data_IF_118180422399
#
_entry.id   IF_118180422399
#
_cell.length_a   1.000
_cell.length_b   1.000
_cell.length_c   1.000
_cell.angle_alpha   90.00
_cell.angle_beta   90.00
_cell.angle_gamma   90.00
#
_symmetry.space_group_name_H-M   'P 1'
#
loop_
_entity.id
_entity.type
_entity.pdbx_description
1 polymer ?
#
# COMPACT_ATOMS: atom_id res chain seq x y z
N UNK A 1 20.96 28.52 46.40
CA UNK A 1 20.12 28.40 47.75
C UNK A 1 19.37 27.76 48.58
N UNK A 2 20.23 27.21 50.35
CA UNK A 2 19.69 26.40 50.27
C UNK A 2 18.72 25.77 50.62
N UNK A 3 18.31 24.49 51.09
CA UNK A 3 17.61 23.94 52.35
C UNK A 3 15.91 23.83 52.27
N UNK A 4 14.96 23.47 52.70
CA UNK A 4 15.19 21.26 52.85
C UNK A 4 13.89 20.82 52.93
N UNK A 5 13.18 19.83 53.57
CA UNK A 5 12.12 19.11 52.63
C UNK A 5 10.82 19.00 53.98
N UNK A 6 9.55 18.44 53.46
CA UNK A 6 8.96 18.13 55.01
C UNK A 6 7.65 16.64 53.98
N UNK A 7 8.11 15.77 54.24
CA UNK A 7 6.83 14.76 54.48
C UNK A 7 5.82 14.07 53.44
N UNK A 8 5.51 12.82 53.07
CA UNK A 8 4.70 11.77 53.39
C UNK A 8 3.82 11.95 54.16
N UNK A 9 2.48 11.58 53.95
CA UNK A 9 2.03 10.47 54.65
C UNK A 9 1.34 9.44 54.34
N UNK A 10 1.70 7.95 55.08
CA UNK A 10 1.68 6.91 54.86
C UNK A 10 -0.14 6.56 55.53
N UNK A 11 -0.52 5.52 54.84
CA UNK A 11 -1.60 5.04 54.94
C UNK A 11 -1.66 3.54 54.38
N UNK A 12 -2.54 2.71 54.75
CA UNK A 12 -2.66 1.14 55.23
C UNK A 12 -3.05 -0.22 54.29
N UNK A 13 -2.23 -0.56 53.85
CA UNK A 13 -2.54 -1.91 52.89
C UNK A 13 -3.72 -2.77 53.67
N UNK A 14 -4.52 -2.56 52.98
CA UNK A 14 -5.94 -3.48 53.10
C UNK A 14 -5.21 -4.90 52.87
N UNK A 15 -5.65 -6.21 53.52
CA UNK A 15 -5.76 -7.63 53.04
C UNK A 15 -6.92 -8.34 52.13
N UNK A 16 -6.61 -8.80 51.03
CA UNK A 16 -7.44 -9.40 50.39
C UNK A 16 -7.15 -11.18 50.59
N UNK A 17 -8.07 -12.09 50.18
CA UNK A 17 -8.31 -12.99 50.99
C UNK A 17 -7.79 -14.35 49.93
N UNK A 18 -6.70 -14.89 50.84
CA UNK A 18 -6.62 -16.30 50.05
C UNK A 18 -7.71 -17.34 49.78
N UNK A 19 -7.64 -17.72 48.12
CA UNK A 19 -8.46 -18.87 47.74
C UNK A 19 -7.88 -20.15 48.08
N UNK A 20 -8.38 -21.20 48.33
CA UNK A 20 -7.79 -22.19 49.18
C UNK A 20 -8.25 -22.96 47.71
N UNK A 21 -7.36 -23.77 46.74
CA UNK A 21 -7.77 -24.64 45.96
C UNK A 21 -8.23 -25.75 46.87
N UNK A 22 -8.95 -26.38 46.12
CA UNK A 22 -9.47 -28.12 46.33
C UNK A 22 -9.60 -29.13 45.11
N UNK A 23 -8.56 -30.17 45.93
CA UNK A 23 -8.24 -31.24 45.36
C UNK A 23 -9.96 -32.41 44.95
N UNK A 24 -10.27 -32.54 44.13
CA UNK A 24 -10.92 -33.59 44.43
C UNK A 24 -10.47 -34.98 43.00
N UNK A 25 -10.59 -35.89 43.91
CA UNK A 25 -10.25 -37.17 43.93
C UNK A 25 -10.79 -37.79 42.19
N UNK A 26 -9.94 -38.82 42.15
CA UNK A 26 -9.20 -39.69 40.74
C UNK A 26 -10.39 -40.93 40.97
N UNK A 27 -11.13 -41.94 40.57
CA UNK A 27 -11.07 -43.02 39.67
C UNK A 27 -12.42 -43.43 39.22
N UNK A 28 -12.78 -44.85 38.84
CA UNK A 28 -12.19 -45.10 37.88
C UNK A 28 -12.55 -45.29 36.33
N UNK A 29 -11.60 -46.22 35.38
CA UNK A 29 -12.29 -46.05 34.06
C UNK A 29 -12.95 -47.22 33.89
N UNK A 30 -14.35 -46.94 33.36
CA UNK A 30 -15.12 -48.24 32.25
C UNK A 30 -14.58 -48.34 30.66
N UNK A 31 -14.37 -49.36 30.21
CA UNK A 31 -13.35 -49.59 29.07
C UNK A 31 -15.72 -49.80 28.64
N UNK A 32 -15.86 -48.70 27.60
CA UNK A 32 -16.74 -49.04 26.63
C UNK A 32 -15.73 -49.11 25.18
N UNK A 33 -15.98 -50.18 24.31
CA UNK A 33 -15.35 -50.51 23.10
C UNK A 33 -17.00 -50.37 22.65
N UNK A 34 -16.94 -48.68 21.71
CA UNK A 34 -17.88 -48.50 20.56
C UNK A 34 -16.90 -48.10 19.26
N UNK A 35 -17.10 -49.10 18.47
CA UNK A 35 -17.08 -48.38 16.89
C UNK A 35 -16.81 -47.47 16.50
N UNK A 36 -15.92 -46.96 16.57
CA UNK A 36 -15.46 -45.37 15.07
C UNK A 36 -16.13 -45.84 13.78
N UNK A 37 -17.20 -45.58 13.49
CA UNK A 37 -17.47 -45.05 12.48
C UNK A 37 -16.94 -43.84 11.90
N UNK A 38 -15.74 -43.90 10.89
CA UNK A 38 -15.29 -42.78 10.65
C UNK A 38 -16.77 -42.10 9.65
N UNK A 39 -16.94 -40.23 10.03
CA UNK A 39 -17.96 -39.99 8.98
C UNK A 39 -17.36 -40.24 7.40
N UNK A 40 -17.79 -39.83 6.31
CA UNK A 40 -17.94 -40.10 5.15
C UNK A 40 -16.53 -39.20 4.82
N UNK A 41 -15.60 -39.42 4.10
CA UNK A 41 -15.02 -38.26 3.75
C UNK A 41 -16.01 -37.46 2.61
N UNK A 42 -16.14 -35.84 2.76
CA UNK A 42 -16.80 -34.92 2.06
C UNK A 42 -15.31 -34.92 1.16
N UNK A 43 -15.31 -35.14 0.06
CA UNK A 43 -14.56 -34.77 -1.81
C UNK A 43 -14.74 -33.73 -1.30
N UNK A 44 -14.13 -32.70 -1.16
CA UNK A 44 -13.99 -31.12 -1.20
C UNK A 44 -13.50 -31.12 -2.56
N UNK A 45 -14.28 -30.99 -4.10
CA UNK A 45 -14.05 -30.53 -5.38
C UNK A 45 -12.99 -29.27 -5.13
N UNK A 46 -12.67 -29.30 -6.71
CA UNK A 46 -11.59 -28.59 -6.61
C UNK A 46 -11.07 -27.13 -6.40
N UNK A 47 -12.02 -26.30 -6.03
CA UNK A 47 -12.39 -25.04 -5.41
C UNK A 47 -11.90 -24.81 -4.35
N UNK A 48 -12.08 -25.65 -3.38
CA UNK A 48 -11.57 -25.43 -1.92
C UNK A 48 -9.73 -25.78 -1.91
N UNK A 49 -9.33 -26.36 -2.83
CA UNK A 49 -7.51 -26.26 -2.83
C UNK A 49 -7.21 -24.99 -2.96
N UNK A 50 -8.02 -23.59 -3.81
CA UNK A 50 -6.83 -22.69 -4.20
C UNK A 50 -7.02 -21.72 -3.21
N UNK A 51 -8.28 -21.49 -2.23
CA UNK A 51 -7.75 -20.74 -1.07
C UNK A 51 -6.66 -21.30 -0.25
N UNK A 52 -6.79 -21.99 0.32
CA UNK A 52 -6.18 -23.05 1.18
C UNK A 52 -4.43 -22.50 1.03
N UNK A 53 -4.07 -22.59 -0.87
CA UNK A 53 -2.96 -22.16 -1.74
C UNK A 53 -2.46 -21.30 -0.58
N UNK A 54 -3.46 -19.94 -0.71
CA UNK A 54 -3.54 -18.49 -0.67
C UNK A 54 -2.68 -18.01 0.83
N UNK A 55 -3.53 -19.15 1.70
CA UNK A 55 -2.95 -18.45 3.07
C UNK A 55 -2.13 -18.59 3.39
N UNK A 56 -1.15 -19.78 2.85
CA UNK A 56 0.01 -20.83 3.34
C UNK A 56 1.21 -19.62 2.47
N UNK A 57 1.00 -18.50 1.94
CA UNK A 57 2.34 -17.75 1.35
C UNK A 57 2.70 -16.60 2.28
N UNK A 58 1.90 -16.35 3.58
CA UNK A 58 2.09 -15.43 4.29
C UNK A 58 3.53 -15.54 4.69
N UNK A 59 4.81 -16.07 4.36
CA UNK A 59 6.50 -16.40 4.67
C UNK A 59 6.78 -16.20 3.62
N UNK A 60 7.58 -15.05 2.72
CA UNK A 60 8.19 -14.95 2.03
C UNK A 60 7.81 -13.51 1.95
N UNK A 61 9.13 -12.71 2.17
CA UNK A 61 9.27 -11.17 2.24
C UNK A 61 9.59 -11.33 0.44
N UNK A 62 8.89 -10.34 -0.58
CA UNK A 62 8.53 -10.16 -2.13
C UNK A 62 7.58 -10.56 -2.17
N UNK A 63 6.46 -10.24 -2.11
CA UNK A 63 5.01 -10.13 -3.53
C UNK A 63 5.44 -9.90 -4.76
N UNK A 64 4.84 -10.29 -5.33
CA UNK A 64 4.58 -10.77 -7.16
C UNK A 64 4.54 -9.12 -7.50
N UNK A 65 4.36 -8.36 -6.78
CA UNK A 65 3.50 -6.92 -7.40
C UNK A 65 4.25 -5.80 -6.68
N UNK A 66 5.31 -6.09 -5.95
CA UNK A 66 6.10 -5.17 -5.49
C UNK A 66 7.24 -5.01 -6.30
N UNK A 67 7.61 -3.36 -6.80
CA UNK A 67 8.42 -3.12 -7.81
C UNK A 67 7.60 -3.14 -9.36
N UNK A 68 6.35 -3.39 -9.67
CA UNK A 68 5.79 -3.71 -10.73
C UNK A 68 5.25 -2.34 -11.54
N UNK A 69 5.67 -0.82 -10.77
CA UNK A 69 4.93 -0.27 -11.08
C UNK A 69 3.65 -0.35 -11.48
N UNK A 70 2.72 -1.68 -11.53
CA UNK A 70 1.15 -1.99 -12.22
C UNK A 70 1.15 -1.83 -13.65
N UNK A 71 2.07 -1.57 -14.24
CA UNK A 71 2.58 -1.63 -15.52
C UNK A 71 2.18 -2.80 -16.53
N UNK A 72 1.63 -2.70 -17.73
CA UNK A 72 2.59 -3.49 -18.86
C UNK A 72 4.14 -3.11 -19.08
N UNK A 73 4.89 -4.32 -18.92
CA UNK A 73 6.44 -4.00 -18.98
C UNK A 73 6.46 -4.81 -20.20
N UNK A 74 7.83 -3.99 -21.06
CA UNK A 74 8.63 -3.80 -22.33
C UNK A 74 8.88 -5.14 -22.60
N UNK A 75 9.32 -6.14 -22.18
CA UNK A 75 10.39 -6.50 -21.80
C UNK A 75 10.46 -7.49 -20.43
N UNK A 76 10.89 -9.01 -20.75
CA UNK A 76 11.13 -9.79 -19.34
C UNK A 76 12.27 -9.41 -18.42
N UNK A 77 11.58 -9.35 -17.12
CA UNK A 77 12.92 -9.00 -16.43
C UNK A 77 12.68 -10.31 -15.36
N UNK A 78 13.72 -10.26 -14.47
CA UNK A 78 13.98 -10.83 -12.95
C UNK A 78 12.91 -10.89 -12.14
N UNK A 79 11.54 -10.26 -11.97
CA UNK A 79 10.20 -10.05 -11.62
C UNK A 79 9.57 -11.21 -12.32
N UNK A 80 9.68 -11.37 -13.70
CA UNK A 80 8.99 -12.71 -13.90
C UNK A 80 8.94 -13.93 -13.90
N UNK A 81 7.99 -14.55 -13.20
CA UNK A 81 7.59 -15.55 -12.43
C UNK A 81 8.35 -17.08 -13.65
N UNK A 82 8.99 -17.29 -13.34
CA UNK A 82 9.75 -18.83 -13.77
C UNK A 82 9.11 -19.99 -13.62
N UNK A 83 8.30 -20.27 -12.55
CA UNK A 83 7.06 -21.05 -12.56
C UNK A 83 6.52 -21.15 -13.04
N UNK A 84 5.94 -20.07 -13.60
CA UNK A 84 4.61 -19.68 -14.66
C UNK A 84 5.01 -19.26 -15.80
N UNK A 85 6.17 -19.88 -16.57
CA UNK A 85 6.72 -19.29 -18.07
C UNK A 85 7.55 -18.28 -18.43
N UNK A 86 7.83 -17.75 -17.06
CA UNK A 86 8.68 -16.23 -17.07
C UNK A 86 8.54 -15.90 -18.38
N UNK A 87 6.81 -15.46 -18.26
CA UNK A 87 5.84 -14.15 -19.26
C UNK A 87 6.33 -13.17 -18.61
N UNK A 88 6.02 -11.57 -19.50
CA UNK A 88 6.35 -10.50 -19.36
C UNK A 88 5.37 -10.38 -18.24
N UNK A 89 5.34 -8.86 -17.47
CA UNK A 89 4.32 -8.49 -16.48
C UNK A 89 3.31 -7.99 -17.26
N UNK A 90 2.16 -7.74 -17.07
CA UNK A 90 0.35 -7.40 -17.73
C UNK A 90 -0.26 -6.82 -16.86
N UNK A 91 0.08 -5.91 -16.22
CA UNK A 91 -0.45 -5.63 -14.88
C UNK A 91 -1.60 -4.36 -15.21
N UNK A 92 -1.08 -3.58 -16.00
CA UNK A 92 -2.13 -2.13 -16.82
C UNK A 92 -3.03 -2.79 -17.49
N UNK A 93 -3.31 -3.91 -18.08
CA UNK A 93 -4.03 -5.09 -19.31
C UNK A 93 -4.68 -5.72 -17.67
N UNK A 94 -4.40 -6.44 -17.44
CA UNK A 94 -5.04 -6.91 -16.18
C UNK A 94 -5.92 -6.02 -15.16
N UNK A 95 -5.62 -5.04 -15.12
CA UNK A 95 -5.85 -4.14 -13.74
C UNK A 95 -7.41 -3.51 -15.07
N UNK A 96 -6.97 -3.03 -15.93
CA UNK A 96 -8.06 -2.13 -16.92
C UNK A 96 -8.67 -2.82 -17.35
N UNK A 97 -8.52 -4.03 -18.17
CA UNK A 97 -8.93 -4.87 -19.20
C UNK A 97 -9.64 -6.22 -18.53
N UNK A 98 -9.03 -6.86 -17.76
CA UNK A 98 -9.60 -8.40 -17.44
C UNK A 98 -10.25 -8.38 -16.03
N UNK A 99 -9.65 -7.59 -15.31
CA UNK A 99 -10.48 -7.26 -13.93
C UNK A 99 -11.75 -6.99 -13.74
N UNK A 100 -12.32 -6.06 -14.21
CA UNK A 100 -13.06 -5.45 -13.48
C UNK A 100 -14.05 -5.75 -13.95
N UNK A 101 -14.82 -6.27 -15.00
CA UNK A 101 -15.52 -6.83 -15.55
C UNK A 101 -16.15 -8.16 -14.54
N UNK A 102 -15.43 -9.12 -14.62
CA UNK A 102 -15.67 -10.41 -13.56
C UNK A 102 -15.92 -9.89 -12.10
N UNK A 103 -15.14 -8.86 -11.34
CA UNK A 103 -14.96 -8.64 -10.08
C UNK A 103 -16.30 -8.18 -9.74
N UNK A 104 -16.56 -6.83 -10.55
CA UNK A 104 -17.79 -6.25 -10.48
C UNK A 104 -18.88 -7.00 -10.29
N UNK A 105 -18.94 -8.04 -11.44
CA UNK A 105 -20.57 -9.05 -11.80
C UNK A 105 -20.23 -9.96 -10.34
N UNK A 106 -19.09 -10.19 -9.76
CA UNK A 106 -19.02 -10.91 -8.19
C UNK A 106 -19.16 -10.15 -7.13
N UNK A 107 -19.05 -8.69 -6.89
CA UNK A 107 -19.51 -7.86 -5.94
C UNK A 107 -20.69 -7.12 -5.90
N UNK A 108 -21.61 -7.56 -7.51
CA UNK A 108 -22.42 -6.80 -7.35
C UNK A 108 -22.81 -5.27 -7.82
N UNK A 109 -21.36 -4.83 -7.78
CA UNK A 109 -21.30 -2.90 -7.96
C UNK A 109 -21.48 -2.32 -9.28
N UNK A 110 -21.73 -1.18 -8.85
CA UNK A 110 -22.35 -0.40 -10.40
C UNK A 110 -21.12 0.22 -11.07
N UNK A 111 -19.72 -0.54 -11.34
CA UNK A 111 -19.28 0.15 -12.02
C UNK A 111 -18.31 1.72 -12.20
N UNK A 112 -18.79 2.24 -11.00
CA UNK A 112 -17.99 3.55 -10.24
C UNK A 112 -16.76 2.68 -9.56
N UNK A 113 -15.67 3.31 -10.01
CA UNK A 113 -13.78 3.07 -9.65
C UNK A 113 -13.44 4.11 -9.24
N UNK A 114 -12.30 3.65 -8.26
CA UNK A 114 -11.41 4.57 -7.33
C UNK A 114 -9.83 3.84 -7.47
N UNK A 115 -8.97 5.16 -8.25
CA UNK A 115 -7.90 4.04 -8.51
C UNK A 115 -6.70 4.48 -7.35
N UNK A 116 -5.79 4.03 -6.93
CA UNK A 116 -4.61 5.03 -6.80
C UNK A 116 -4.16 5.25 -8.47
N UNK A 117 -3.73 6.84 -8.30
CA UNK A 117 -3.35 7.24 -10.37
C UNK A 117 -2.82 6.18 -10.68
N UNK A 118 -3.42 6.04 -11.93
CA UNK A 118 -2.97 5.16 -13.23
C UNK A 118 -3.54 6.48 -14.21
N UNK A 119 -2.55 7.08 -14.66
CA UNK A 119 -3.21 8.01 -15.82
C UNK A 119 -3.74 7.23 -17.23
N UNK A 120 -3.03 6.12 -17.30
CA UNK A 120 -3.74 4.88 -18.36
C UNK A 120 -5.09 4.50 -18.52
N UNK A 121 -6.00 4.84 -19.31
CA UNK A 121 -7.60 4.76 -18.90
C UNK A 121 -8.31 5.47 -18.81
N UNK A 122 -8.50 6.55 -19.16
CA UNK A 122 -9.27 8.01 -19.45
C UNK A 122 -10.67 7.41 -19.17
N UNK A 123 -11.48 7.90 -18.31
CA UNK A 123 -12.90 7.23 -18.62
C UNK A 123 -13.37 6.29 -17.63
N UNK A 124 -12.52 5.33 -17.33
CA UNK A 124 -12.42 4.12 -16.60
C UNK A 124 -12.81 4.03 -15.18
N UNK A 125 -12.24 5.36 -14.40
CA UNK A 125 -12.29 5.50 -13.59
C UNK A 125 -13.02 6.48 -12.78
N UNK A 126 -13.88 6.81 -11.35
CA UNK A 126 -14.81 7.93 -11.32
C UNK A 126 -14.21 8.59 -10.35
N UNK A 127 -13.21 8.37 -9.74
CA UNK A 127 -12.19 9.45 -8.67
C UNK A 127 -10.85 8.61 -8.80
N UNK A 128 -9.69 9.64 -8.60
CA UNK A 128 -8.17 9.09 -8.35
C UNK A 128 -7.79 9.56 -6.51
N UNK A 129 -6.75 9.16 -6.31
CA UNK A 129 -6.06 9.56 -5.24
C UNK A 129 -4.54 9.30 -5.45
N UNK A 130 -3.57 10.01 -4.94
CA UNK A 130 -2.42 9.70 -5.41
C UNK A 130 -1.52 10.19 -3.98
N UNK A 131 -0.96 9.15 -3.27
CA UNK A 131 -0.32 9.35 -1.67
C UNK A 131 1.12 8.99 -2.02
N UNK A 132 1.88 10.17 -1.43
CA UNK A 132 3.39 10.35 -1.58
C UNK A 132 4.04 9.69 -2.94
N UNK A 133 3.48 10.07 -4.19
CA UNK A 133 3.70 9.99 -4.90
C UNK A 133 4.76 10.72 -5.83
N UNK A 134 5.04 10.16 -6.82
CA UNK A 134 6.14 10.77 -7.34
C UNK A 134 5.41 10.79 -9.14
N UNK A 135 4.34 11.80 -9.41
CA UNK A 135 3.58 11.85 -10.60
C UNK A 135 4.59 12.77 -12.04
N UNK A 136 6.01 12.60 -11.91
CA UNK A 136 6.78 12.84 -12.81
C UNK A 136 7.88 11.91 -13.19
N UNK A 137 7.87 10.87 -14.38
CA UNK A 137 8.42 9.51 -14.40
C UNK A 137 9.89 9.37 -15.71
N UNK A 138 9.85 10.82 -16.07
CA UNK A 138 10.58 11.28 -16.83
C UNK A 138 11.87 11.96 -16.56
N UNK A 139 11.66 13.21 -16.09
CA UNK A 139 12.64 14.11 -15.08
C UNK A 139 13.76 13.00 -14.72
N UNK A 140 14.77 13.72 -14.25
CA UNK A 140 16.27 12.99 -13.43
C UNK A 140 15.60 12.69 -12.22
N UNK A 141 14.72 13.96 -11.31
CA UNK A 141 14.33 13.38 -10.46
C UNK A 141 13.35 12.05 -10.10
N UNK A 142 12.57 12.02 -10.74
CA UNK A 142 11.41 11.41 -11.29
C UNK A 142 11.41 9.55 -12.05
N UNK A 143 12.38 9.97 -12.61
CA UNK A 143 13.07 8.79 -13.06
C UNK A 143 13.81 7.78 -11.73
N UNK A 144 14.78 8.61 -11.14
CA UNK A 144 15.24 8.17 -9.96
C UNK A 144 14.47 7.81 -9.29
N UNK A 145 13.34 8.32 -8.57
CA UNK A 145 12.30 7.63 -7.96
C UNK A 145 11.90 5.87 -8.67
N UNK A 146 11.19 5.82 -9.87
CA UNK A 146 10.85 5.06 -10.51
C UNK A 146 11.99 3.78 -10.51
N UNK A 147 13.17 4.32 -10.50
CA UNK A 147 14.52 2.95 -10.78
C UNK A 147 14.75 2.93 -8.84
N UNK A 148 14.34 3.31 -8.05
CA UNK A 148 14.52 3.08 -6.53
C UNK A 148 13.12 2.06 -6.03
N UNK A 149 12.11 2.34 -6.80
CA UNK A 149 11.19 1.30 -6.58
C UNK A 149 11.19 -0.16 -7.89
N UNK A 150 11.93 -0.06 -8.83
CA UNK A 150 11.74 -1.10 -9.83
C UNK A 150 13.17 -1.86 -9.39
N UNK A 151 13.98 -1.41 -9.05
CA UNK A 151 15.37 -2.16 -8.45
C UNK A 151 15.44 -2.26 -6.89
N UNK A 152 14.55 -2.17 -5.98
CA UNK A 152 14.21 -1.87 -4.93
C UNK A 152 14.67 -3.62 -4.26
N UNK A 153 14.52 -4.28 -4.56
CA UNK A 153 14.60 -6.24 -4.49
C UNK A 153 16.01 -5.96 -4.86
N UNK A 154 16.62 -5.71 -5.23
CA UNK A 154 18.37 -6.42 -5.81
C UNK A 154 18.22 -7.30 -7.21
N UNK A 155 17.03 -7.33 -7.37
CA UNK A 155 16.32 -8.38 -8.84
C UNK A 155 17.32 -8.00 -10.01
N UNK A 156 17.57 -7.11 -9.68
CA UNK A 156 18.40 -6.24 -11.33
C UNK A 156 17.87 -5.92 -12.56
N UNK A 157 15.72 -5.89 -11.93
CA UNK A 157 15.39 -5.22 -13.30
C UNK A 157 15.23 -4.01 -13.34
N UNK A 158 15.14 -3.17 -14.18
CA UNK A 158 15.33 -1.88 -15.00
C UNK A 158 14.38 -1.29 -15.41
N UNK A 159 14.01 0.36 -15.41
CA UNK A 159 13.25 0.84 -15.69
C UNK A 159 13.16 0.51 -17.62
N UNK A 160 14.26 0.21 -17.97
CA UNK A 160 14.33 0.60 -19.51
C UNK A 160 13.23 -0.95 -20.01
N UNK A 161 13.40 -2.08 -18.75
CA UNK A 161 12.90 -3.45 -19.13
C UNK A 161 11.29 -2.79 -19.08
N UNK A 162 11.20 -1.86 -18.02
CA UNK A 162 9.27 -1.81 -17.56
C UNK A 162 8.94 -0.55 -19.43
N UNK A 163 9.42 0.25 -19.25
CA UNK A 163 8.97 1.27 -20.06
C UNK A 163 10.14 1.97 -21.41
N UNK A 164 11.13 1.10 -21.31
CA UNK A 164 12.14 1.94 -22.13
C UNK A 164 12.95 3.11 -21.82
N UNK A 165 14.05 3.45 -22.82
CA UNK A 165 14.52 4.67 -22.30
C UNK A 165 13.86 5.89 -22.33
N UNK A 166 14.40 6.54 -21.03
CA UNK A 166 13.14 7.56 -20.27
C UNK A 166 12.83 8.50 -21.59
N UNK A 167 13.78 9.21 -22.28
CA UNK A 167 13.31 9.82 -23.48
C UNK A 167 12.51 8.89 -25.04
N UNK A 168 12.09 7.89 -24.68
CA UNK A 168 10.97 7.55 -25.71
C UNK A 168 10.19 7.40 -25.84
N UNK A 169 9.30 7.35 -26.23
CA UNK A 169 7.78 7.41 -26.28
C UNK A 169 7.11 6.80 -25.30
N UNK A 170 7.08 5.36 -24.95
CA UNK A 170 6.73 4.46 -23.66
C UNK A 170 6.92 5.74 -22.72
N UNK A 171 8.43 6.15 -22.32
CA UNK A 171 8.51 6.59 -21.12
C UNK A 171 7.56 7.53 -20.66
N UNK A 172 7.24 8.47 -21.70
CA UNK A 172 6.54 9.60 -21.80
C UNK A 172 5.41 9.32 -22.04
N UNK A 173 4.79 8.70 -22.09
CA UNK A 173 3.19 8.05 -22.46
C UNK A 173 2.45 7.90 -21.31
N UNK A 174 3.54 7.18 -20.24
CA UNK A 174 3.37 6.40 -19.20
C UNK A 174 4.08 7.15 -17.67
N UNK A 175 4.32 9.37 -18.24
CA UNK A 175 4.16 9.91 -17.09
C UNK A 175 3.09 10.77 -16.83
N UNK A 176 2.99 10.96 -15.66
CA UNK A 176 1.89 11.48 -15.44
C UNK A 176 1.72 13.20 -15.71
N UNK A 177 3.19 13.78 -15.58
CA UNK A 177 3.20 15.01 -15.63
C UNK A 177 3.14 15.47 -16.93
N UNK A 178 4.02 14.72 -17.68
CA UNK A 178 3.75 15.34 -19.24
C UNK A 178 2.29 15.19 -19.53
N UNK A 179 1.30 13.93 -19.30
CA UNK A 179 0.12 14.14 -19.70
C UNK A 179 -1.02 14.58 -18.97
N UNK A 180 -0.96 15.42 -18.22
CA UNK A 180 -1.88 16.59 -17.11
C UNK A 180 -3.38 16.48 -18.43
N UNK A 181 -2.77 17.04 -19.48
CA UNK A 181 -3.93 16.68 -20.19
C UNK A 181 -5.23 15.74 -20.28
N UNK A 182 -4.85 14.63 -20.02
CA UNK A 182 -5.63 13.32 -20.25
C UNK A 182 -6.44 13.61 -18.93
N UNK A 183 -6.06 13.65 -18.03
CA UNK A 183 -6.88 14.27 -16.57
C UNK A 183 -8.05 15.19 -16.81
N UNK A 184 -7.84 15.91 -17.55
CA UNK A 184 -8.93 17.63 -18.14
C UNK A 184 -10.59 16.66 -18.30
N UNK A 185 -11.35 17.33 -17.91
CA UNK A 185 -12.97 16.95 -18.26
C UNK A 185 -13.73 16.54 -19.42
N UNK A 186 -13.25 16.94 -20.49
CA UNK A 186 -13.23 16.72 -21.75
C UNK A 186 -12.76 15.28 -22.29
N UNK A 187 -11.70 15.67 -21.61
CA UNK A 187 -10.82 13.47 -21.96
C UNK A 187 -11.62 12.83 -21.26
N UNK A 188 -11.74 12.72 -20.36
CA UNK A 188 -12.66 12.03 -19.56
C UNK A 188 -13.95 11.96 -19.21
N UNK A 189 -14.72 12.78 -20.13
CA UNK A 189 -15.89 12.70 -20.46
C UNK A 189 -16.61 13.31 -19.38
N UNK A 190 -16.09 13.72 -17.78
CA UNK A 190 -16.43 13.83 -16.95
C UNK A 190 -15.34 14.85 -15.46
N UNK A 191 -15.96 15.77 -14.92
CA UNK A 191 -14.82 16.28 -14.06
C UNK A 191 -14.40 15.03 -13.02
N UNK A 192 -13.17 14.43 -13.00
CA UNK A 192 -12.34 13.45 -12.06
C UNK A 192 -11.81 14.30 -10.93
N UNK A 193 -12.88 13.83 -9.48
CA UNK A 193 -12.52 13.86 -8.18
C UNK A 193 -10.85 13.57 -8.23
N UNK A 194 -10.08 14.03 -8.11
CA UNK A 194 -8.04 14.14 -7.70
C UNK A 194 -7.93 14.57 -6.57
N UNK A 195 -7.48 13.80 -5.47
CA UNK A 195 -6.93 14.22 -4.63
C UNK A 195 -5.29 14.03 -4.59
N UNK A 196 -4.11 14.59 -4.22
CA UNK A 196 -2.97 13.97 -4.35
C UNK A 196 -2.04 14.51 -2.62
N UNK A 197 -1.41 13.65 -2.01
CA UNK A 197 -0.81 14.08 -1.17
C UNK A 197 0.77 13.50 -0.59
N UNK A 198 1.26 14.64 0.00
CA UNK A 198 2.77 14.31 0.17
C UNK A 198 3.13 15.00 1.83
N UNK A 199 3.76 14.42 2.81
CA UNK A 199 4.52 14.56 4.18
C UNK A 199 5.52 15.48 3.75
N UNK A 200 6.18 15.96 4.86
CA UNK A 200 7.35 17.04 4.78
C UNK A 200 8.46 16.27 5.01
N UNK A 201 8.40 14.57 5.30
CA UNK A 201 9.55 13.37 5.11
C UNK A 201 9.98 13.95 6.70
N UNK A 202 9.80 14.09 7.92
CA UNK A 202 10.49 14.27 8.96
C UNK A 202 8.51 13.49 9.51
N UNK A 203 9.18 12.79 10.75
CA UNK A 203 8.03 11.42 11.63
C UNK A 203 7.16 12.30 12.72
N UNK A 204 6.30 11.84 12.19
CA UNK A 204 5.18 12.32 12.96
C UNK A 204 5.49 11.19 14.44
N UNK A 205 4.84 12.01 15.66
CA UNK A 205 5.01 11.71 17.00
C UNK A 205 4.79 10.06 16.89
N UNK A 206 3.75 9.60 16.47
CA UNK A 206 3.65 7.66 15.95
C UNK A 206 4.59 7.37 15.40
N UNK A 207 4.98 7.31 14.25
CA UNK A 207 6.60 7.15 13.83
C UNK A 207 7.51 7.43 14.59
N UNK A 208 7.77 8.11 14.54
CA UNK A 208 9.30 8.27 15.99
C UNK A 208 9.11 7.79 17.30
N UNK A 209 7.80 7.34 17.11
CA UNK A 209 7.74 6.31 18.33
C UNK A 209 8.21 4.84 18.19
N UNK A 210 7.32 4.43 16.97
CA UNK A 210 7.77 3.36 16.19
C UNK A 210 9.30 2.67 15.66
N UNK A 211 9.70 3.75 15.15
CA UNK A 211 11.08 4.08 15.18
C UNK A 211 12.12 3.89 17.09
N UNK A 212 11.55 4.55 17.76
CA UNK A 212 12.51 4.13 18.84
C UNK A 212 12.26 2.66 19.17
N UNK A 213 11.01 2.16 19.43
CA UNK A 213 10.85 0.77 19.84
C UNK A 213 11.97 -0.20 18.95
N UNK A 214 12.20 0.02 17.71
CA UNK A 214 13.09 -0.63 16.99
C UNK A 214 13.94 -0.72 17.68
N UNK A 215 14.75 -2.45 18.14
CA UNK A 215 15.70 -2.51 18.77
C UNK A 215 17.00 -2.63 17.95
N UNK A 216 17.43 -2.88 16.95
CA UNK A 216 18.66 -2.59 15.84
C UNK A 216 18.63 -1.06 15.38
N UNK A 217 19.61 -0.36 16.11
CA UNK A 217 20.21 1.09 15.71
C UNK A 217 20.57 1.06 14.01
N UNK A 218 21.00 0.46 13.08
CA UNK A 218 21.29 0.74 11.90
C UNK A 218 19.76 0.33 11.21
N UNK A 219 19.08 -0.71 11.44
CA UNK A 219 18.37 -0.45 11.11
C UNK A 219 16.78 0.53 11.21
N UNK A 220 16.91 0.99 12.17
CA UNK A 220 16.25 2.59 12.79
C UNK A 220 16.65 3.52 11.85
N UNK A 221 17.85 3.43 12.05
CA UNK A 221 18.52 4.71 11.07
C UNK A 221 18.11 4.76 9.39
N UNK A 222 18.27 3.05 9.56
CA UNK A 222 17.63 3.41 7.78
C UNK A 222 16.32 3.55 7.22
N UNK A 223 15.65 3.46 8.40
CA UNK A 223 14.14 3.09 8.04
C UNK A 223 14.19 4.50 8.05
N UNK A 224 14.29 5.59 9.09
CA UNK A 224 14.31 7.01 9.69
C UNK A 224 15.03 7.60 7.37
N UNK A 225 16.34 7.41 7.39
CA UNK A 225 16.71 7.85 6.06
C UNK A 225 15.95 7.33 5.12
N UNK A 226 15.67 6.33 4.91
CA UNK A 226 15.00 6.02 3.49
C UNK A 226 13.52 6.95 3.86
N UNK A 227 12.82 6.47 4.80
CA UNK A 227 11.16 7.08 4.64
C UNK A 227 11.57 8.47 4.69
N UNK A 228 12.83 9.09 5.05
CA UNK A 228 12.44 10.88 5.35
C UNK A 228 13.08 11.52 3.73
N UNK A 229 13.78 10.63 3.23
CA UNK A 229 14.82 10.53 1.42
C UNK A 229 13.49 10.39 0.44
N UNK A 230 13.11 8.84 0.70
CA UNK A 230 11.95 9.23 -0.35
C UNK A 230 10.42 10.03 -0.52
N UNK A 231 10.31 10.38 1.20
CA UNK A 231 9.10 11.11 0.98
C UNK A 231 9.29 12.85 0.44
N UNK A 232 10.68 13.41 0.85
CA UNK A 232 11.53 14.45 0.22
C UNK A 232 11.21 14.01 -1.31
N UNK A 233 11.40 13.35 -1.99
CA UNK A 233 11.44 13.23 -3.26
C UNK A 233 9.62 13.19 -3.86
N UNK A 234 8.91 12.41 -2.92
CA UNK A 234 7.41 12.31 -3.48
C UNK A 234 7.62 13.86 -3.11
N UNK A 235 7.27 14.86 -1.96
CA UNK A 235 7.00 15.96 -1.87
C UNK A 235 6.95 17.17 -2.96
N UNK A 236 8.45 16.96 -3.37
CA UNK A 236 9.10 17.53 -4.69
C UNK A 236 8.27 17.66 -5.80
N UNK A 237 8.11 15.82 -5.60
CA UNK A 237 6.99 16.03 -7.46
C UNK A 237 5.89 16.03 -6.83
N UNK A 238 5.54 15.88 -6.07
CA UNK A 238 3.81 16.50 -5.61
C UNK A 238 3.39 18.14 -5.99
N UNK A 239 4.60 18.78 -5.34
CA UNK A 239 4.20 20.15 -5.55
C UNK A 239 4.47 20.61 -7.45
N UNK A 240 5.53 19.87 -8.03
CA UNK A 240 5.52 19.81 -9.22
C UNK A 240 4.26 19.33 -10.15
N UNK A 241 3.70 19.01 -9.55
CA UNK A 241 2.02 18.06 -10.43
C UNK A 241 1.48 19.14 -9.89
N UNK A 242 1.34 19.83 -9.17
CA UNK A 242 0.12 20.07 -8.55
C UNK A 242 0.34 21.76 -9.52
N UNK A 243 1.38 22.18 -9.78
CA UNK A 243 1.84 23.40 -10.49
C UNK A 243 1.33 22.90 -12.04
N UNK A 244 1.69 21.43 -12.89
CA UNK A 244 1.16 21.54 -14.11
C UNK A 244 -0.40 21.45 -13.98
N UNK A 245 -0.99 20.51 -13.08
CA UNK A 245 -2.34 20.33 -13.01
C UNK A 245 -3.14 22.09 -12.63
N UNK A 246 -2.48 23.49 -12.54
CA UNK A 246 -3.03 24.17 -12.31
C UNK A 246 -3.07 25.10 -13.63
N UNK A 247 -1.67 24.84 -14.06
CA UNK A 247 -1.39 25.22 -15.71
C UNK A 247 -2.32 24.41 -16.85
N UNK A 248 -2.35 23.26 -16.04
CA UNK A 248 -3.41 22.67 -17.50
C UNK A 248 -5.55 22.73 -17.20
N UNK A 249 -5.27 23.52 -16.14
CA UNK A 249 -6.70 23.65 -15.44
C UNK A 249 -7.76 22.64 -15.17
N UNK A 250 -6.80 21.61 -14.74
CA UNK A 250 -7.07 20.35 -13.99
C UNK A 250 -7.37 20.73 -12.41
N UNK A 251 -8.60 20.58 -11.95
CA UNK A 251 -8.99 20.85 -10.40
C UNK A 251 -8.09 19.69 -9.73
N UNK A 252 -7.82 19.73 -8.38
CA UNK A 252 -7.07 19.00 -7.56
C UNK A 252 -7.69 19.06 -6.14
N UNK A 253 -7.29 18.10 -5.35
CA UNK A 253 -7.41 18.20 -3.86
C UNK A 253 -5.91 18.01 -3.44
N UNK A 254 -5.23 18.91 -2.93
CA UNK A 254 -3.97 18.68 -2.65
C UNK A 254 -3.83 18.75 -1.21
N UNK A 255 -2.99 17.74 -0.03
CA UNK A 255 -2.61 17.94 0.97
C UNK A 255 -1.53 17.99 1.03
N UNK A 256 -0.81 19.04 2.00
CA UNK A 256 0.71 18.60 2.79
C UNK A 256 0.94 18.18 3.77
N UNK A 257 1.05 17.18 4.33
CA UNK A 257 1.07 16.52 5.67
C UNK A 257 2.10 17.46 6.49
N UNK A 258 2.17 18.34 7.30
CA UNK A 258 2.89 19.06 8.04
C UNK A 258 4.53 17.98 8.91
N UNK A 259 3.90 16.34 9.28
CA UNK A 259 4.80 15.41 9.59
C UNK A 259 4.24 14.22 8.22
N UNK A 260 5.49 13.16 8.73
CA UNK A 260 4.85 12.08 7.74
C UNK A 260 6.36 11.68 7.15
N UNK A 261 6.73 10.03 7.35
CA UNK A 261 7.44 9.43 6.84
C UNK A 261 6.70 8.68 5.47
N UNK A 262 7.45 8.41 4.49
CA UNK A 262 7.24 7.18 3.65
C UNK A 262 6.72 6.38 3.92
N UNK A 263 5.84 5.81 5.03
CA UNK A 263 5.27 4.80 5.41
C UNK A 263 4.03 4.39 5.67
N UNK A 264 3.58 3.19 6.13
CA UNK A 264 2.56 2.86 6.16
C UNK A 264 1.50 3.56 7.12
N UNK A 265 1.99 3.98 7.59
CA UNK A 265 1.18 4.87 8.64
C UNK A 265 0.51 6.13 8.12
N UNK A 266 2.44 6.92 7.86
CA UNK A 266 1.55 8.38 6.87
C UNK A 266 0.28 7.32 5.83
N UNK A 267 0.54 6.49 4.72
CA UNK A 267 -0.44 6.36 3.94
C UNK A 267 -1.81 6.17 4.18
N UNK A 268 -2.13 5.62 5.60
CA UNK A 268 -3.29 5.28 6.24
C UNK A 268 -3.81 6.25 6.41
N UNK A 269 -3.21 7.51 7.01
CA UNK A 269 -3.69 8.82 7.53
C UNK A 269 -3.84 9.58 6.26
N UNK A 270 -3.56 9.42 5.34
CA UNK A 270 -3.50 9.87 4.02
C UNK A 270 -4.78 9.75 3.16
N UNK A 271 -4.76 8.22 3.22
CA UNK A 271 -6.06 8.11 2.60
C UNK A 271 -7.48 8.38 3.04
N UNK A 272 -7.50 8.50 4.43
CA UNK A 272 -8.86 8.73 5.36
C UNK A 272 -8.78 10.10 5.14
N UNK A 273 -7.91 10.76 4.80
CA UNK A 273 -8.00 12.24 4.24
C UNK A 273 -8.47 12.35 2.65
N UNK A 274 -7.82 11.36 2.09
CA UNK A 274 -8.47 11.61 0.75
C UNK A 274 -9.88 10.67 0.13
N UNK A 275 -10.74 10.15 1.57
CA UNK A 275 -12.00 9.63 1.25
C UNK A 275 -13.31 10.62 0.91
N UNK A 276 -12.97 11.67 1.67
CA UNK A 276 -14.07 12.50 1.27
C UNK A 276 -13.90 12.94 -0.65
N UNK A 277 -12.77 13.04 -0.79
CA UNK A 277 -12.79 13.25 -2.58
C UNK A 277 -12.99 12.01 -3.25
N UNK A 278 -12.65 11.08 -2.57
CA UNK A 278 -12.76 9.32 -3.49
C UNK A 278 -14.72 9.12 -3.21
N UNK A 279 -15.03 9.57 -2.21
CA UNK A 279 -16.25 9.01 -1.97
C UNK A 279 -18.16 9.93 -3.28
N UNK A 280 -17.00 11.33 -3.14
CA UNK A 280 -17.74 12.25 -4.54
C UNK A 280 -18.10 11.55 -5.71
N UNK A 281 -16.76 11.19 -5.85
CA UNK A 281 -16.65 10.51 -7.34
C UNK A 281 -17.17 8.94 -7.28
N UNK A 282 -17.28 8.26 -6.37
CA UNK A 282 -18.14 6.95 -6.22
C UNK A 282 -19.87 7.38 -6.09
N UNK A 283 -20.02 8.36 -5.91
CA UNK A 283 -21.48 9.01 -5.22
C UNK A 283 -22.12 8.35 -4.05
N UNK A 284 -21.28 8.21 -2.77
CA UNK A 284 -21.07 7.71 -1.48
C UNK A 284 -20.91 8.43 -0.55
#
# INVERSE_FOLDING_TARGET
MDALPLNEPRHPAARAPRLRARRADALPAQRCRRRTRRPPVVRTGPRHRVLRRQERQRRRPGGREENSYYSDWLSTSSLDRADRGGQRQQWGTYLAEELPGPLEASLHANGTRAVQLVQDNPGLYSAAAGLSGCYDTTSPQGRGMVDAVVSNDGSGATTDQLWGPVTGDVARAHDPAANVGKLRPEVQGSRLPLYISAARGNPSGAEARGLREMPDIAERAGNLAAGTGLEAGAFYCTMNFERQLADAGVPATVHYAPAGLHSWHYFSLALQDAWPTLSRGLGV
#
